data_IF_207247841819
#
_entry.id   IF_207247841819
#
_cell.length_a   1.000
_cell.length_b   1.000
_cell.length_c   1.000
_cell.angle_alpha   90.00
_cell.angle_beta   90.00
_cell.angle_gamma   90.00
#
_symmetry.space_group_name_H-M   'P 1'
#
loop_
_entity.id
_entity.type
_entity.pdbx_description
1 polymer ?
2 non-polymer ?
3 non-polymer ?
4 non-polymer ?
5 water ?
#
# COMPACT_ATOMS: atom_id res chain seq x y z
N UNK A 13 -5.19 -20.49 -12.34
CA UNK A 13 -4.18 -19.52 -11.78
C UNK A 13 -3.31 -20.11 -10.66
N UNK A 14 -1.98 -20.16 -10.76
CA UNK A 14 -1.19 -20.85 -9.73
C UNK A 14 -0.72 -19.89 -8.64
N UNK A 15 -0.88 -20.25 -7.38
CA UNK A 15 -0.35 -19.42 -6.29
C UNK A 15 1.13 -19.10 -6.44
N UNK A 16 1.47 -17.82 -6.27
CA UNK A 16 2.85 -17.37 -6.34
C UNK A 16 3.71 -17.72 -5.14
N UNK A 17 3.08 -18.20 -4.08
CA UNK A 17 3.83 -18.59 -2.88
C UNK A 17 4.13 -20.08 -2.99
N UNK A 18 3.13 -20.90 -3.28
CA UNK A 18 3.30 -22.34 -3.11
C UNK A 18 2.91 -23.16 -4.32
N UNK A 19 2.35 -22.52 -5.35
CA UNK A 19 1.98 -23.26 -6.56
C UNK A 19 0.61 -23.92 -6.45
N UNK A 20 -0.10 -23.77 -5.34
CA UNK A 20 -1.46 -24.30 -5.17
C UNK A 20 -2.47 -23.60 -6.07
N UNK A 21 -3.72 -24.06 -6.05
CA UNK A 21 -4.71 -23.47 -6.95
C UNK A 21 -5.32 -22.26 -6.28
N UNK A 22 -5.55 -21.21 -7.07
CA UNK A 22 -6.13 -19.97 -6.52
C UNK A 22 -7.59 -19.86 -6.97
N UNK A 23 -8.49 -19.71 -6.01
CA UNK A 23 -9.90 -19.53 -6.33
C UNK A 23 -10.36 -18.08 -6.19
N UNK A 24 -10.88 -17.52 -7.28
CA UNK A 24 -11.33 -16.12 -7.25
C UNK A 24 -12.55 -15.99 -6.37
N UNK A 25 -12.65 -14.83 -5.74
CA UNK A 25 -13.84 -14.49 -5.01
C UNK A 25 -14.31 -13.07 -5.27
N UNK A 26 -13.52 -12.24 -5.98
CA UNK A 26 -14.01 -10.88 -6.28
C UNK A 26 -13.47 -10.44 -7.62
N UNK A 27 -14.32 -9.89 -8.49
CA UNK A 27 -13.84 -9.48 -9.81
C UNK A 27 -14.21 -7.99 -9.90
N UNK A 28 -13.16 -7.16 -9.95
CA UNK A 28 -13.36 -5.72 -10.00
C UNK A 28 -13.26 -5.22 -11.44
N UNK A 29 -13.18 -6.14 -12.39
CA UNK A 29 -13.29 -5.78 -13.80
C UNK A 29 -12.04 -5.17 -14.41
N UNK A 30 -12.23 -4.54 -15.56
CA UNK A 30 -11.10 -3.90 -16.22
C UNK A 30 -10.62 -2.67 -15.47
N UNK A 31 -9.32 -2.57 -15.26
CA UNK A 31 -8.75 -1.42 -14.52
C UNK A 31 -7.54 -0.90 -15.28
N UNK A 32 -7.30 0.40 -15.17
CA UNK A 32 -6.04 0.99 -15.62
C UNK A 32 -4.88 0.90 -14.60
N UNK A 33 -3.66 1.25 -14.98
CA UNK A 33 -2.58 1.42 -13.99
C UNK A 33 -3.01 2.47 -12.97
N UNK A 34 -2.94 2.19 -11.68
CA UNK A 34 -3.44 3.12 -10.67
C UNK A 34 -2.61 4.40 -10.50
N UNK A 35 -1.32 4.31 -10.86
CA UNK A 35 -0.43 5.44 -10.59
C UNK A 35 0.00 6.16 -11.85
N UNK A 36 -0.71 5.96 -12.96
CA UNK A 36 -0.47 6.72 -14.19
C UNK A 36 -1.44 7.91 -14.23
N UNK A 37 -0.91 9.13 -14.13
CA UNK A 37 -1.72 10.37 -14.24
C UNK A 37 -1.40 11.06 -15.56
N UNK A 38 -2.33 11.10 -16.50
CA UNK A 38 -2.06 11.65 -17.83
C UNK A 38 -2.27 13.17 -17.88
N UNK A 39 -1.48 13.85 -18.72
CA UNK A 39 -1.86 15.23 -19.05
C UNK A 39 -3.17 15.30 -19.84
N UNK A 40 -3.95 16.38 -19.67
CA UNK A 40 -5.24 16.39 -20.32
C UNK A 40 -5.20 16.21 -21.84
N UNK A 41 -4.12 16.62 -22.49
CA UNK A 41 -4.02 16.47 -23.93
C UNK A 41 -3.60 15.08 -24.43
N UNK A 42 -3.26 14.17 -23.52
CA UNK A 42 -2.72 12.88 -23.95
C UNK A 42 -3.81 12.08 -24.63
N UNK A 43 -3.40 11.28 -25.60
CA UNK A 43 -4.33 10.31 -26.19
C UNK A 43 -4.91 9.55 -25.01
N UNK A 44 -6.22 9.35 -25.08
CA UNK A 44 -6.98 8.51 -24.16
C UNK A 44 -6.74 7.05 -24.54
N UNK A 45 -5.51 6.60 -24.31
CA UNK A 45 -5.29 5.16 -24.36
C UNK A 45 -4.50 4.77 -23.12
N UNK A 46 -5.06 3.86 -22.34
CA UNK A 46 -4.31 3.31 -21.22
C UNK A 46 -4.17 1.80 -21.27
N UNK A 47 -3.09 1.35 -20.63
CA UNK A 47 -2.91 -0.07 -20.37
C UNK A 47 -4.04 -0.48 -19.44
N UNK A 48 -4.73 -1.58 -19.74
CA UNK A 48 -5.68 -2.11 -18.76
C UNK A 48 -5.46 -3.60 -18.54
N UNK A 49 -6.07 -4.13 -17.48
CA UNK A 49 -5.79 -5.51 -17.10
C UNK A 49 -7.08 -5.88 -16.34
N UNK A 50 -7.26 -7.16 -16.04
CA UNK A 50 -8.44 -7.54 -15.28
C UNK A 50 -8.08 -7.61 -13.80
N UNK A 51 -8.73 -6.79 -12.96
CA UNK A 51 -8.35 -6.87 -11.54
C UNK A 51 -9.31 -7.85 -10.85
N UNK A 52 -8.80 -8.99 -10.39
CA UNK A 52 -9.59 -9.93 -9.61
C UNK A 52 -8.73 -10.53 -8.50
N UNK A 53 -9.37 -11.03 -7.45
CA UNK A 53 -8.68 -11.46 -6.22
C UNK A 53 -9.19 -12.87 -5.89
N UNK A 54 -8.24 -13.71 -5.48
CA UNK A 54 -8.54 -15.11 -5.14
C UNK A 54 -7.74 -15.49 -3.91
N UNK A 55 -7.99 -16.72 -3.44
CA UNK A 55 -7.31 -17.25 -2.25
C UNK A 55 -6.69 -18.59 -2.69
N UNK A 56 -5.42 -18.80 -2.37
CA UNK A 56 -4.85 -20.12 -2.64
C UNK A 56 -5.54 -21.21 -1.82
N UNK A 57 -5.86 -22.32 -2.45
CA UNK A 57 -6.32 -23.53 -1.73
C UNK A 57 -5.39 -24.15 -0.70
N UNK A 58 -4.09 -24.01 -0.86
CA UNK A 58 -3.12 -24.76 -0.06
C UNK A 58 -2.54 -23.90 1.06
N UNK A 59 -2.12 -22.66 0.80
CA UNK A 59 -1.49 -21.82 1.81
C UNK A 59 -2.34 -20.64 2.33
N UNK A 60 -3.53 -20.48 1.77
CA UNK A 60 -4.45 -19.41 2.16
C UNK A 60 -4.06 -17.97 1.81
N UNK A 61 -2.99 -17.86 1.03
CA UNK A 61 -2.58 -16.56 0.54
C UNK A 61 -3.62 -15.96 -0.42
N UNK A 62 -4.11 -14.80 -0.02
CA UNK A 62 -5.01 -14.03 -0.87
C UNK A 62 -4.20 -13.17 -1.84
N UNK A 63 -4.54 -13.20 -3.13
CA UNK A 63 -3.66 -12.56 -4.12
C UNK A 63 -4.43 -12.25 -5.40
N UNK A 64 -3.94 -11.31 -6.20
CA UNK A 64 -4.54 -11.05 -7.51
C UNK A 64 -4.37 -12.22 -8.50
N UNK A 65 -5.26 -12.27 -9.50
CA UNK A 65 -5.11 -13.33 -10.51
C UNK A 65 -4.42 -12.90 -11.81
N UNK A 66 -4.19 -11.60 -12.00
CA UNK A 66 -3.39 -11.13 -13.13
C UNK A 66 -2.26 -10.23 -12.58
N UNK A 67 -1.00 -10.52 -12.92
CA UNK A 67 0.13 -9.67 -12.58
C UNK A 67 0.35 -8.58 -13.64
N UNK A 68 0.38 -7.33 -13.22
CA UNK A 68 0.90 -6.28 -14.08
C UNK A 68 2.43 -6.34 -14.08
N UNK A 69 3.10 -6.20 -15.22
CA UNK A 69 4.56 -6.30 -15.21
C UNK A 69 5.15 -5.15 -14.39
N UNK A 70 6.18 -5.46 -13.61
CA UNK A 70 6.68 -4.50 -12.63
C UNK A 70 7.12 -3.18 -13.30
N UNK A 71 7.73 -3.28 -14.49
CA UNK A 71 8.25 -2.11 -15.18
C UNK A 71 7.16 -1.14 -15.62
N UNK A 72 5.91 -1.61 -15.68
CA UNK A 72 4.83 -0.74 -16.07
C UNK A 72 4.39 0.13 -14.90
N UNK A 73 4.56 -0.38 -13.68
CA UNK A 73 4.13 0.35 -12.51
C UNK A 73 5.24 1.19 -11.86
N UNK A 74 6.46 0.66 -11.81
CA UNK A 74 7.58 1.20 -11.08
C UNK A 74 8.70 1.54 -12.09
N UNK A 75 8.99 2.83 -12.13
CA UNK A 75 9.86 3.42 -13.16
C UNK A 75 10.07 4.89 -12.86
N UNK A 76 10.58 5.60 -13.86
CA UNK A 76 11.21 6.88 -13.61
C UNK A 76 10.21 7.89 -13.09
N UNK A 77 8.95 7.78 -13.53
CA UNK A 77 7.96 8.77 -13.15
C UNK A 77 6.96 8.26 -12.14
N UNK A 78 7.30 7.21 -11.37
CA UNK A 78 6.33 6.76 -10.39
C UNK A 78 6.05 7.93 -9.45
N UNK A 79 4.77 8.21 -9.21
CA UNK A 79 4.44 9.48 -8.60
C UNK A 79 4.26 9.53 -7.08
N UNK A 80 4.28 8.39 -6.39
CA UNK A 80 3.90 8.49 -4.99
C UNK A 80 5.12 8.94 -4.18
N UNK A 81 4.91 9.99 -3.39
CA UNK A 81 5.99 10.45 -2.51
C UNK A 81 5.61 10.17 -1.07
N UNK A 82 6.27 9.20 -0.44
CA UNK A 82 5.89 8.81 0.93
C UNK A 82 5.89 10.00 1.87
N UNK A 83 6.84 10.91 1.67
CA UNK A 83 7.02 11.94 2.69
C UNK A 83 5.89 12.96 2.71
N UNK A 84 4.88 12.79 1.87
CA UNK A 84 3.82 13.80 1.80
C UNK A 84 2.85 13.70 2.96
N UNK A 85 3.05 12.83 3.94
CA UNK A 85 2.15 12.71 5.09
C UNK A 85 2.99 12.91 6.35
N UNK A 86 2.54 13.78 7.24
CA UNK A 86 3.24 14.00 8.51
C UNK A 86 3.13 12.80 9.44
N UNK A 87 1.97 12.15 9.47
CA UNK A 87 1.74 10.91 10.22
C UNK A 87 2.72 9.84 9.74
N UNK A 88 2.88 9.68 8.43
CA UNK A 88 3.77 8.62 7.95
C UNK A 88 5.22 9.02 8.22
N UNK A 89 5.57 10.31 8.10
CA UNK A 89 6.94 10.71 8.44
C UNK A 89 7.29 10.33 9.89
N UNK A 90 6.41 10.60 10.81
CA UNK A 90 6.65 10.28 12.23
C UNK A 90 6.64 8.78 12.44
N UNK A 91 5.76 8.08 11.73
CA UNK A 91 5.61 6.64 11.85
C UNK A 91 6.94 5.98 11.46
N UNK A 92 7.58 6.39 10.36
CA UNK A 92 8.79 5.71 9.97
C UNK A 92 10.02 6.13 10.78
N UNK A 93 10.04 7.38 11.24
CA UNK A 93 11.14 7.83 12.10
C UNK A 93 11.11 7.03 13.40
N UNK A 94 9.94 6.84 13.99
CA UNK A 94 9.80 5.98 15.14
C UNK A 94 10.27 4.54 14.96
N UNK A 95 9.79 3.90 13.90
CA UNK A 95 10.32 2.61 13.46
C UNK A 95 11.86 2.57 13.35
N UNK A 96 12.46 3.55 12.66
CA UNK A 96 13.91 3.56 12.52
C UNK A 96 14.56 3.66 13.90
N UNK A 97 14.04 4.49 14.79
CA UNK A 97 14.71 4.67 16.08
C UNK A 97 14.58 3.36 16.88
N UNK A 98 13.42 2.72 16.73
CA UNK A 98 13.24 1.41 17.33
C UNK A 98 14.25 0.38 16.83
N UNK A 99 14.55 0.31 15.53
CA UNK A 99 15.59 -0.57 15.03
C UNK A 99 16.96 -0.14 15.54
N UNK A 100 17.20 1.17 15.66
CA UNK A 100 18.53 1.65 16.04
C UNK A 100 18.77 1.21 17.49
N UNK A 101 17.70 1.15 18.28
CA UNK A 101 17.87 0.79 19.68
C UNK A 101 17.89 -0.72 19.95
N UNK A 102 17.55 -1.55 18.99
CA UNK A 102 17.33 -2.98 19.23
C UNK A 102 18.20 -3.79 18.27
N UNK A 103 17.84 -3.89 17.00
CA UNK A 103 18.53 -4.78 16.08
C UNK A 103 19.82 -4.21 15.47
N UNK A 104 20.03 -2.90 15.54
CA UNK A 104 21.17 -2.26 14.90
C UNK A 104 22.20 -1.75 15.92
N UNK A 105 22.22 -2.37 17.10
CA UNK A 105 23.22 -1.98 18.11
C UNK A 105 24.49 -2.78 17.84
N UNK A 106 25.57 -2.52 18.57
CA UNK A 106 26.80 -3.25 18.19
C UNK A 106 27.50 -2.82 16.92
N UNK A 107 28.58 -3.54 16.52
CA UNK A 107 29.53 -2.81 15.70
C UNK A 107 29.18 -2.82 14.22
N UNK A 108 29.25 -1.70 13.51
CA UNK A 108 29.00 -1.82 12.07
C UNK A 108 27.73 -2.58 11.66
N UNK A 109 26.58 -2.16 12.20
CA UNK A 109 25.28 -2.69 11.76
C UNK A 109 24.96 -2.33 10.30
N UNK A 110 24.05 -3.02 9.63
CA UNK A 110 23.75 -2.71 8.23
C UNK A 110 22.25 -2.99 8.09
N UNK A 111 21.51 -1.99 7.59
CA UNK A 111 20.08 -2.18 7.32
C UNK A 111 19.83 -1.92 5.84
N UNK A 112 19.07 -2.81 5.21
CA UNK A 112 18.66 -2.66 3.82
C UNK A 112 17.15 -2.39 3.78
N UNK A 113 16.71 -1.38 3.05
CA UNK A 113 15.27 -1.19 2.96
C UNK A 113 14.84 -1.49 1.53
N UNK A 114 13.78 -2.26 1.35
CA UNK A 114 13.22 -2.56 0.03
C UNK A 114 12.07 -1.58 -0.15
N UNK A 115 12.17 -0.76 -1.19
CA UNK A 115 11.11 0.22 -1.44
C UNK A 115 11.29 1.52 -0.70
N UNK A 116 12.50 2.07 -0.60
CA UNK A 116 12.71 3.19 0.30
C UNK A 116 12.03 4.49 -0.17
N UNK A 117 11.65 4.57 -1.44
CA UNK A 117 10.91 5.75 -1.92
C UNK A 117 11.78 6.98 -1.70
N UNK A 118 11.20 8.05 -1.18
CA UNK A 118 11.91 9.32 -1.10
C UNK A 118 12.81 9.36 0.14
N UNK A 119 13.01 8.20 0.78
CA UNK A 119 13.85 8.13 1.98
C UNK A 119 13.21 8.36 3.34
N UNK A 120 11.87 8.35 3.34
CA UNK A 120 11.09 8.56 4.58
C UNK A 120 11.59 7.82 5.83
N UNK A 121 12.08 6.59 5.67
CA UNK A 121 12.55 5.80 6.81
C UNK A 121 14.07 5.97 6.90
N UNK A 122 14.78 5.88 5.78
CA UNK A 122 16.22 5.73 5.90
C UNK A 122 16.91 7.03 6.32
N UNK A 123 16.25 8.16 6.11
CA UNK A 123 16.82 9.44 6.52
C UNK A 123 17.22 9.30 8.01
N UNK A 124 16.38 8.72 8.87
CA UNK A 124 16.71 8.55 10.28
C UNK A 124 17.93 7.66 10.52
N UNK A 125 18.08 6.64 9.67
CA UNK A 125 19.19 5.68 9.79
C UNK A 125 20.47 6.40 9.37
N UNK A 126 20.39 7.13 8.27
CA UNK A 126 21.55 7.89 7.80
C UNK A 126 21.99 8.98 8.76
N UNK A 127 21.03 9.69 9.36
CA UNK A 127 21.34 10.67 10.40
C UNK A 127 21.95 10.05 11.67
N UNK A 128 21.75 8.75 11.88
CA UNK A 128 22.43 8.01 12.96
C UNK A 128 23.80 7.51 12.55
N UNK A 129 24.24 7.81 11.33
CA UNK A 129 25.54 7.32 10.89
C UNK A 129 25.62 5.82 10.66
N UNK A 130 24.49 5.12 10.52
CA UNK A 130 24.47 3.67 10.36
C UNK A 130 24.55 3.24 8.90
N UNK A 131 25.36 2.23 8.54
CA UNK A 131 25.49 1.82 7.15
C UNK A 131 24.13 1.27 6.66
N UNK A 132 23.77 1.60 5.43
CA UNK A 132 22.43 1.21 4.97
C UNK A 132 22.43 1.22 3.45
N UNK A 133 21.40 0.59 2.89
CA UNK A 133 21.20 0.70 1.43
C UNK A 133 19.68 0.61 1.23
N UNK A 134 19.14 1.55 0.47
CA UNK A 134 17.79 1.45 -0.07
C UNK A 134 17.70 0.94 -1.50
N UNK A 135 16.71 0.08 -1.73
CA UNK A 135 16.40 -0.39 -3.09
C UNK A 135 15.15 0.41 -3.47
N UNK A 136 15.27 1.15 -4.57
CA UNK A 136 14.14 1.93 -5.05
C UNK A 136 14.27 1.93 -6.56
N UNK A 137 13.48 1.08 -7.24
CA UNK A 137 13.59 1.00 -8.71
C UNK A 137 12.92 2.16 -9.44
N UNK A 138 12.20 3.01 -8.70
CA UNK A 138 11.53 4.19 -9.27
C UNK A 138 12.51 5.34 -9.12
N UNK A 139 13.12 5.71 -10.25
CA UNK A 139 14.28 6.56 -10.12
C UNK A 139 14.05 7.98 -9.68
N UNK A 140 12.89 8.56 -10.00
CA UNK A 140 12.66 9.94 -9.54
C UNK A 140 12.53 10.02 -8.03
N UNK A 141 11.78 9.12 -7.39
CA UNK A 141 11.76 9.16 -5.92
C UNK A 141 13.11 8.68 -5.34
N UNK A 142 13.78 7.73 -5.97
CA UNK A 142 15.15 7.41 -5.54
C UNK A 142 16.03 8.66 -5.45
N UNK A 143 15.94 9.53 -6.46
CA UNK A 143 16.80 10.73 -6.45
C UNK A 143 16.40 11.58 -5.25
N UNK A 144 15.12 11.65 -4.88
CA UNK A 144 14.76 12.46 -3.71
C UNK A 144 15.43 11.92 -2.44
N UNK A 145 15.56 10.61 -2.34
CA UNK A 145 16.22 9.99 -1.20
C UNK A 145 17.71 10.32 -1.24
N UNK A 146 18.34 10.19 -2.40
CA UNK A 146 19.80 10.46 -2.47
C UNK A 146 20.13 11.89 -2.09
N UNK A 147 19.23 12.83 -2.37
CA UNK A 147 19.42 14.24 -2.07
C UNK A 147 19.49 14.40 -0.55
N UNK A 148 18.83 13.52 0.20
CA UNK A 148 18.93 13.53 1.67
C UNK A 148 20.22 12.89 2.17
N UNK A 149 21.09 12.45 1.27
CA UNK A 149 22.29 11.70 1.60
C UNK A 149 22.17 10.21 1.88
N UNK A 150 21.03 9.60 1.52
CA UNK A 150 20.79 8.17 1.66
C UNK A 150 21.43 7.43 0.50
N UNK A 151 22.05 6.30 0.82
CA UNK A 151 22.56 5.40 -0.21
C UNK A 151 21.42 4.55 -0.79
N UNK A 152 21.24 4.66 -2.11
CA UNK A 152 20.13 3.99 -2.77
C UNK A 152 20.64 3.35 -4.05
N UNK A 153 20.16 2.14 -4.35
CA UNK A 153 20.33 1.53 -5.67
C UNK A 153 18.99 1.52 -6.41
N UNK A 154 19.00 1.97 -7.65
CA UNK A 154 17.79 2.16 -8.44
C UNK A 154 17.60 0.79 -9.10
N UNK A 155 17.18 -0.19 -8.31
CA UNK A 155 17.03 -1.56 -8.77
C UNK A 155 15.87 -2.15 -7.97
N UNK A 156 15.24 -3.14 -8.58
CA UNK A 156 14.37 -4.03 -7.81
C UNK A 156 15.16 -4.94 -6.89
N UNK A 157 14.72 -5.08 -5.65
CA UNK A 157 15.21 -6.18 -4.83
C UNK A 157 14.66 -7.49 -5.33
N UNK A 158 15.55 -8.47 -5.50
CA UNK A 158 15.21 -9.83 -5.94
C UNK A 158 16.46 -10.68 -5.67
N UNK A 159 16.36 -11.98 -5.89
CA UNK A 159 17.50 -12.85 -5.59
C UNK A 159 18.82 -12.27 -6.10
N UNK A 160 18.95 -11.95 -7.39
CA UNK A 160 20.25 -11.56 -7.95
C UNK A 160 20.80 -10.26 -7.37
N UNK A 161 19.96 -9.27 -7.12
CA UNK A 161 20.51 -8.00 -6.68
C UNK A 161 20.79 -8.12 -5.18
N UNK A 162 20.02 -8.96 -4.47
CA UNK A 162 20.39 -9.28 -3.09
C UNK A 162 21.78 -9.92 -3.02
N UNK A 163 22.02 -10.87 -3.92
CA UNK A 163 23.30 -11.56 -3.95
C UNK A 163 24.43 -10.55 -4.14
N UNK A 164 24.16 -9.59 -5.01
CA UNK A 164 25.16 -8.62 -5.36
C UNK A 164 25.48 -7.78 -4.13
N UNK A 165 24.47 -7.29 -3.42
CA UNK A 165 24.74 -6.60 -2.18
C UNK A 165 25.45 -7.47 -1.13
N UNK A 166 25.10 -8.75 -1.01
CA UNK A 166 25.75 -9.64 -0.05
C UNK A 166 27.25 -9.75 -0.38
N UNK A 167 27.54 -9.89 -1.68
CA UNK A 167 28.91 -9.91 -2.16
C UNK A 167 29.74 -8.68 -1.78
N UNK A 168 29.17 -7.48 -1.90
CA UNK A 168 29.95 -6.25 -1.75
C UNK A 168 29.84 -5.61 -0.37
N UNK A 169 28.75 -5.87 0.32
CA UNK A 169 28.45 -5.14 1.54
C UNK A 169 28.37 -6.06 2.75
N UNK A 170 28.35 -7.37 2.55
CA UNK A 170 28.18 -8.32 3.66
C UNK A 170 26.73 -8.44 4.09
N UNK A 171 26.48 -9.20 5.18
CA UNK A 171 25.13 -9.51 5.65
C UNK A 171 24.40 -8.31 6.23
N UNK A 172 23.09 -8.20 6.04
CA UNK A 172 22.29 -7.20 6.75
C UNK A 172 21.71 -7.73 8.05
N UNK A 173 21.78 -6.90 9.09
CA UNK A 173 21.16 -7.23 10.37
C UNK A 173 19.64 -7.07 10.25
N UNK A 174 19.21 -6.14 9.38
CA UNK A 174 17.77 -5.92 9.23
C UNK A 174 17.53 -5.75 7.75
N UNK A 175 16.52 -6.44 7.23
CA UNK A 175 15.95 -6.07 5.94
C UNK A 175 14.50 -5.63 6.20
N UNK A 176 14.15 -4.44 5.73
CA UNK A 176 12.84 -3.87 6.06
C UNK A 176 12.15 -3.52 4.74
N UNK A 177 10.82 -3.74 4.75
CA UNK A 177 9.95 -3.35 3.63
C UNK A 177 8.58 -2.92 4.14
N UNK A 178 8.27 -1.67 3.83
CA UNK A 178 6.93 -1.14 4.16
C UNK A 178 6.14 -0.89 2.87
N UNK A 179 4.92 -1.42 2.79
CA UNK A 179 4.02 -1.21 1.66
C UNK A 179 4.74 -1.54 0.37
N UNK A 180 5.59 -2.56 0.43
CA UNK A 180 6.36 -2.95 -0.79
C UNK A 180 6.32 -4.48 -0.99
N UNK A 181 6.43 -5.26 0.08
CA UNK A 181 6.39 -6.71 -0.08
C UNK A 181 5.09 -7.20 -0.74
N UNK A 182 3.94 -6.67 -0.35
CA UNK A 182 2.72 -7.01 -1.04
C UNK A 182 2.57 -6.59 -2.49
N UNK A 183 3.51 -5.80 -2.99
CA UNK A 183 3.51 -5.33 -4.36
C UNK A 183 4.18 -6.35 -5.29
N UNK A 184 4.86 -7.34 -4.71
CA UNK A 184 5.85 -8.14 -5.41
C UNK A 184 5.37 -9.59 -5.62
N UNK A 185 4.87 -9.93 -6.81
CA UNK A 185 4.37 -11.30 -6.98
C UNK A 185 5.52 -12.31 -6.98
N UNK A 186 6.73 -11.86 -7.30
CA UNK A 186 7.92 -12.74 -7.25
C UNK A 186 8.54 -12.80 -5.86
N UNK A 187 7.62 -12.94 -4.90
CA UNK A 187 7.98 -13.01 -3.49
C UNK A 187 8.94 -14.14 -3.12
N UNK A 188 8.88 -15.26 -3.83
CA UNK A 188 9.85 -16.32 -3.61
C UNK A 188 11.25 -15.82 -3.91
N UNK A 189 11.44 -15.10 -5.01
CA UNK A 189 12.74 -14.54 -5.39
C UNK A 189 13.17 -13.58 -4.27
N UNK A 190 12.26 -12.75 -3.78
CA UNK A 190 12.62 -11.80 -2.72
C UNK A 190 13.07 -12.60 -1.49
N UNK A 191 12.36 -13.68 -1.17
CA UNK A 191 12.71 -14.50 -0.01
C UNK A 191 14.07 -15.17 -0.14
N UNK A 192 14.39 -15.58 -1.37
CA UNK A 192 15.69 -16.20 -1.60
C UNK A 192 16.76 -15.13 -1.42
N UNK A 193 16.48 -13.91 -1.89
CA UNK A 193 17.29 -12.72 -1.70
C UNK A 193 17.55 -12.43 -0.23
N UNK A 194 16.45 -12.40 0.53
CA UNK A 194 16.55 -12.26 1.98
C UNK A 194 17.42 -13.37 2.57
N UNK A 195 17.22 -14.63 2.17
CA UNK A 195 18.07 -15.71 2.67
C UNK A 195 19.56 -15.51 2.36
N UNK A 196 19.85 -15.08 1.13
CA UNK A 196 21.25 -14.77 0.79
C UNK A 196 21.79 -13.62 1.62
N UNK A 197 20.99 -12.61 1.95
CA UNK A 197 21.55 -11.35 2.43
C UNK A 197 21.46 -11.17 3.95
N UNK A 198 20.50 -11.81 4.61
CA UNK A 198 20.25 -11.51 6.02
C UNK A 198 21.28 -12.25 6.89
N UNK A 199 21.76 -11.55 7.92
CA UNK A 199 22.60 -12.11 8.96
C UNK A 199 21.86 -13.32 9.54
N UNK A 200 22.65 -14.30 10.02
CA UNK A 200 22.05 -15.50 10.60
C UNK A 200 21.09 -15.14 11.74
N UNK A 201 21.47 -14.13 12.52
CA UNK A 201 20.62 -13.62 13.59
C UNK A 201 19.84 -12.35 13.23
N UNK A 202 19.67 -12.06 11.94
CA UNK A 202 18.87 -10.87 11.61
C UNK A 202 17.37 -11.10 11.50
N UNK A 203 16.66 -10.03 11.15
CA UNK A 203 15.21 -10.09 10.92
C UNK A 203 14.79 -9.44 9.61
N UNK A 204 13.76 -10.01 8.99
CA UNK A 204 13.19 -9.42 7.77
C UNK A 204 11.84 -8.97 8.30
N UNK A 205 11.61 -7.67 8.27
CA UNK A 205 10.41 -7.08 8.88
C UNK A 205 9.69 -6.36 7.74
N UNK A 206 8.39 -6.63 7.60
CA UNK A 206 7.65 -5.93 6.57
C UNK A 206 6.25 -5.61 7.09
N UNK A 207 5.69 -4.50 6.61
CA UNK A 207 4.36 -4.12 7.05
C UNK A 207 3.54 -3.75 5.80
N UNK A 208 2.29 -4.23 5.78
CA UNK A 208 1.47 -4.14 4.57
C UNK A 208 0.01 -4.13 4.99
N UNK A 209 -0.86 -3.66 4.08
CA UNK A 209 -2.30 -3.71 4.37
C UNK A 209 -2.76 -5.09 4.84
N UNK A 210 -3.54 -5.13 5.91
CA UNK A 210 -3.91 -6.40 6.54
C UNK A 210 -5.28 -6.90 6.08
N UNK A 211 -5.34 -8.17 5.71
CA UNK A 211 -6.60 -8.76 5.22
C UNK A 211 -7.69 -8.58 6.27
N UNK A 212 -7.36 -8.75 7.54
CA UNK A 212 -8.44 -8.60 8.54
C UNK A 212 -9.12 -7.24 8.58
N UNK A 213 -8.32 -6.19 8.41
CA UNK A 213 -8.91 -4.85 8.30
C UNK A 213 -9.72 -4.64 7.01
N UNK A 214 -9.25 -5.17 5.89
CA UNK A 214 -9.91 -4.97 4.60
C UNK A 214 -11.27 -5.65 4.65
N UNK A 215 -11.29 -6.85 5.22
CA UNK A 215 -12.54 -7.58 5.39
C UNK A 215 -13.47 -6.81 6.34
N UNK A 216 -12.94 -6.34 7.46
CA UNK A 216 -13.80 -5.72 8.46
C UNK A 216 -14.36 -4.37 7.99
N UNK A 217 -13.55 -3.66 7.22
CA UNK A 217 -13.93 -2.32 6.78
C UNK A 217 -14.46 -2.28 5.35
N UNK A 218 -14.48 -3.44 4.68
CA UNK A 218 -14.90 -3.52 3.28
C UNK A 218 -14.07 -2.54 2.44
N UNK A 219 -12.78 -2.44 2.76
CA UNK A 219 -11.96 -1.42 2.09
C UNK A 219 -11.37 -1.96 0.79
N UNK A 220 -12.25 -2.12 -0.18
CA UNK A 220 -11.88 -2.76 -1.45
C UNK A 220 -10.92 -1.89 -2.26
N UNK A 221 -10.86 -0.62 -1.94
CA UNK A 221 -9.93 0.27 -2.66
C UNK A 221 -8.47 -0.07 -2.36
N UNK A 222 -8.25 -0.88 -1.34
CA UNK A 222 -6.94 -1.46 -1.06
C UNK A 222 -6.55 -2.47 -2.13
N UNK A 223 -7.43 -2.77 -3.08
CA UNK A 223 -7.10 -3.80 -4.10
C UNK A 223 -6.94 -3.05 -5.42
N UNK A 224 -5.75 -3.09 -5.99
CA UNK A 224 -5.45 -2.46 -7.27
C UNK A 224 -4.12 -3.04 -7.74
N UNK A 225 -3.65 -2.58 -8.91
CA UNK A 225 -2.54 -3.26 -9.56
C UNK A 225 -1.30 -3.49 -8.68
N UNK A 226 -0.92 -2.48 -7.90
CA UNK A 226 0.29 -2.58 -7.11
C UNK A 226 0.15 -3.46 -5.85
N UNK A 227 -1.09 -3.72 -5.44
CA UNK A 227 -1.29 -4.57 -4.28
C UNK A 227 -1.57 -6.02 -4.67
N UNK A 228 -0.51 -6.78 -4.92
CA UNK A 228 -0.67 -8.18 -5.36
C UNK A 228 -1.26 -9.14 -4.30
N UNK A 229 -0.74 -8.97 -3.09
CA UNK A 229 -1.04 -9.86 -1.96
C UNK A 229 -1.78 -9.04 -0.92
N UNK A 230 -2.75 -9.69 -0.30
CA UNK A 230 -3.37 -9.13 0.91
C UNK A 230 -3.04 -10.07 2.06
N UNK A 231 -1.95 -9.75 2.74
CA UNK A 231 -1.35 -10.68 3.72
C UNK A 231 -2.25 -10.81 4.97
N UNK A 232 -2.17 -11.99 5.56
CA UNK A 232 -2.72 -12.31 6.89
C UNK A 232 -1.60 -13.00 7.69
N UNK A 233 -1.78 -13.07 9.00
CA UNK A 233 -0.83 -13.83 9.83
C UNK A 233 -0.78 -15.27 9.36
N UNK A 234 -1.96 -15.78 9.02
CA UNK A 234 -2.05 -17.15 8.58
C UNK A 234 -1.26 -17.39 7.31
N UNK A 235 -1.44 -16.58 6.28
CA UNK A 235 -0.67 -16.79 5.05
C UNK A 235 0.81 -16.46 5.21
N UNK A 236 1.11 -15.41 5.98
CA UNK A 236 2.51 -15.07 6.13
C UNK A 236 3.24 -16.18 6.88
N UNK A 237 2.60 -16.75 7.89
CA UNK A 237 3.24 -17.84 8.63
C UNK A 237 3.61 -18.97 7.68
N UNK A 238 2.67 -19.38 6.83
CA UNK A 238 2.89 -20.41 5.83
C UNK A 238 3.97 -20.05 4.83
N UNK A 239 3.92 -18.82 4.35
CA UNK A 239 4.95 -18.37 3.44
C UNK A 239 6.35 -18.40 4.06
N UNK A 240 6.47 -17.92 5.31
CA UNK A 240 7.79 -17.94 5.94
C UNK A 240 8.28 -19.39 6.05
N UNK A 241 7.43 -20.21 6.66
CA UNK A 241 7.79 -21.60 6.96
C UNK A 241 8.24 -22.25 5.67
N UNK A 242 7.55 -22.03 4.56
CA UNK A 242 7.90 -22.77 3.35
C UNK A 242 9.27 -22.35 2.84
N UNK A 243 9.78 -21.19 3.21
CA UNK A 243 10.98 -20.61 2.61
C UNK A 243 12.15 -20.65 3.59
N UNK A 244 11.99 -21.35 4.70
CA UNK A 244 13.07 -21.44 5.67
C UNK A 244 13.02 -20.45 6.81
N UNK A 245 12.02 -19.56 6.83
CA UNK A 245 11.87 -18.63 7.93
C UNK A 245 10.74 -18.95 8.89
N UNK A 246 10.53 -18.04 9.84
CA UNK A 246 9.53 -18.22 10.89
C UNK A 246 8.96 -16.84 11.24
N UNK A 247 7.64 -16.76 11.32
CA UNK A 247 6.95 -15.56 11.79
C UNK A 247 7.16 -15.52 13.30
N UNK A 248 7.94 -14.55 13.78
CA UNK A 248 8.27 -14.50 15.20
C UNK A 248 7.69 -13.31 15.95
N UNK A 249 7.16 -12.31 15.25
CA UNK A 249 6.33 -11.30 15.89
C UNK A 249 5.31 -10.71 14.89
N UNK A 250 4.25 -10.12 15.43
CA UNK A 250 3.23 -9.38 14.67
C UNK A 250 2.80 -8.18 15.48
N UNK A 251 2.58 -7.06 14.80
CA UNK A 251 2.12 -5.86 15.47
C UNK A 251 1.08 -5.23 14.56
N UNK A 252 -0.09 -4.94 15.11
CA UNK A 252 -1.09 -4.20 14.33
C UNK A 252 -0.76 -2.71 14.28
N UNK A 253 -0.97 -2.05 13.13
CA UNK A 253 -0.67 -0.64 12.89
C UNK A 253 -1.90 0.05 12.27
N UNK A 254 -2.23 1.28 12.68
CA UNK A 254 -3.41 1.98 12.20
C UNK A 254 -3.22 2.60 10.80
N UNK A 255 -1.96 2.74 10.38
CA UNK A 255 -1.66 3.43 9.14
C UNK A 255 -2.23 2.67 7.95
N UNK A 256 -2.47 3.43 6.88
CA UNK A 256 -2.96 2.90 5.62
C UNK A 256 -4.19 2.01 5.72
N UNK A 257 -5.06 2.39 6.65
CA UNK A 257 -6.35 1.71 6.77
C UNK A 257 -6.32 0.47 7.64
N UNK A 258 -5.16 0.15 8.21
CA UNK A 258 -4.97 -1.07 9.01
C UNK A 258 -3.94 -2.00 8.37
N UNK A 259 -2.84 -2.19 9.09
CA UNK A 259 -1.78 -3.08 8.64
C UNK A 259 -1.32 -4.00 9.76
N UNK A 260 -0.52 -4.97 9.32
CA UNK A 260 0.22 -5.74 10.29
C UNK A 260 1.69 -5.62 9.90
N UNK A 261 2.54 -5.45 10.90
CA UNK A 261 3.99 -5.53 10.68
C UNK A 261 4.40 -6.93 11.14
N UNK A 262 5.00 -7.65 10.19
CA UNK A 262 5.45 -9.04 10.38
C UNK A 262 6.97 -9.05 10.57
N UNK A 263 7.41 -9.79 11.59
CA UNK A 263 8.85 -10.01 11.76
C UNK A 263 9.18 -11.47 11.50
N UNK A 264 10.09 -11.67 10.56
CA UNK A 264 10.53 -13.02 10.20
C UNK A 264 11.99 -13.20 10.61
N UNK A 265 12.30 -14.39 11.13
CA UNK A 265 13.69 -14.69 11.47
C UNK A 265 13.96 -16.06 10.89
N UNK A 266 15.24 -16.43 10.82
CA UNK A 266 15.57 -17.78 10.39
C UNK A 266 14.94 -18.83 11.31
N UNK A 267 14.50 -19.97 10.77
CA UNK A 267 13.64 -20.84 11.57
C UNK A 267 14.32 -21.33 12.85
N UNK A 268 13.60 -21.22 13.97
CA UNK A 268 14.07 -21.65 15.29
C UNK A 268 15.13 -20.78 15.94
N UNK A 269 15.55 -19.73 15.23
CA UNK A 269 16.53 -18.84 15.85
C UNK A 269 15.94 -17.92 16.92
N UNK A 270 14.65 -17.63 16.87
CA UNK A 270 14.05 -16.86 17.96
C UNK A 270 12.72 -17.50 18.28
N UNK A 271 12.24 -17.21 19.50
CA UNK A 271 10.98 -17.79 19.93
C UNK A 271 9.81 -16.85 19.62
N UNK A 272 8.79 -17.31 18.90
CA UNK A 272 7.69 -16.44 18.52
C UNK A 272 7.01 -15.80 19.73
N UNK A 273 6.70 -14.51 19.64
CA UNK A 273 5.99 -13.83 20.72
C UNK A 273 4.59 -14.42 20.83
N UNK A 274 3.97 -14.21 21.99
CA UNK A 274 2.61 -14.73 22.18
C UNK A 274 1.71 -14.03 21.16
N UNK A 275 2.08 -12.84 20.70
CA UNK A 275 1.24 -12.11 19.75
C UNK A 275 0.96 -12.90 18.48
N UNK A 276 1.88 -13.76 18.05
CA UNK A 276 1.74 -14.44 16.78
C UNK A 276 0.65 -15.49 16.97
N UNK A 277 0.78 -16.32 18.01
CA UNK A 277 -0.26 -17.30 18.23
C UNK A 277 -1.62 -16.65 18.47
N UNK A 278 -1.63 -15.48 19.09
CA UNK A 278 -2.90 -14.86 19.46
C UNK A 278 -3.65 -14.40 18.22
N UNK A 279 -2.91 -13.76 17.32
CA UNK A 279 -3.50 -13.29 16.07
C UNK A 279 -3.88 -14.45 15.16
N UNK A 280 -3.05 -15.47 15.04
CA UNK A 280 -3.46 -16.69 14.33
C UNK A 280 -4.78 -17.29 14.83
N UNK A 281 -4.93 -17.37 16.15
CA UNK A 281 -6.15 -17.92 16.74
C UNK A 281 -7.37 -17.03 16.51
N UNK A 282 -7.18 -15.72 16.54
CA UNK A 282 -8.25 -14.77 16.23
C UNK A 282 -8.70 -14.88 14.75
N UNK A 283 -7.75 -14.94 13.83
CA UNK A 283 -8.09 -15.21 12.42
C UNK A 283 -8.86 -16.51 12.20
N UNK A 284 -8.45 -17.58 12.88
CA UNK A 284 -9.10 -18.87 12.76
C UNK A 284 -10.48 -18.74 13.38
N UNK A 285 -10.57 -18.12 14.56
CA UNK A 285 -11.89 -18.04 15.18
C UNK A 285 -12.87 -17.22 14.34
N UNK A 286 -12.38 -16.13 13.75
CA UNK A 286 -13.20 -15.28 12.90
C UNK A 286 -13.35 -15.82 11.49
N UNK A 287 -12.73 -16.94 11.16
CA UNK A 287 -12.82 -17.50 9.81
C UNK A 287 -12.39 -16.48 8.74
N UNK A 288 -11.39 -15.68 9.08
CA UNK A 288 -10.90 -14.61 8.20
C UNK A 288 -10.71 -15.03 6.76
N UNK A 289 -9.98 -16.14 6.57
CA UNK A 289 -9.58 -16.53 5.22
C UNK A 289 -10.45 -17.62 4.58
N UNK A 290 -11.58 -17.97 5.21
CA UNK A 290 -12.48 -18.97 4.65
C UNK A 290 -13.14 -18.33 3.43
N UNK A 291 -13.28 -19.12 2.36
CA UNK A 291 -13.91 -18.64 1.14
C UNK A 291 -15.27 -17.98 1.37
N UNK A 292 -16.06 -18.50 2.30
CA UNK A 292 -17.37 -17.90 2.51
C UNK A 292 -17.24 -16.50 3.12
N UNK A 293 -16.22 -16.31 3.93
CA UNK A 293 -15.98 -14.99 4.51
C UNK A 293 -15.59 -14.03 3.39
N UNK A 294 -14.71 -14.52 2.53
CA UNK A 294 -14.13 -13.65 1.50
C UNK A 294 -15.20 -13.32 0.46
N UNK A 295 -16.07 -14.28 0.16
CA UNK A 295 -17.25 -13.97 -0.64
C UNK A 295 -18.26 -13.04 -0.02
N UNK A 296 -18.50 -13.09 1.28
CA UNK A 296 -19.39 -12.13 1.93
C UNK A 296 -18.79 -10.73 1.77
N UNK A 297 -17.47 -10.63 1.89
CA UNK A 297 -16.75 -9.37 1.69
C UNK A 297 -17.04 -8.87 0.28
N UNK A 298 -16.90 -9.74 -0.71
CA UNK A 298 -17.17 -9.40 -2.10
C UNK A 298 -18.60 -8.90 -2.34
N UNK A 299 -19.54 -9.54 -1.66
CA UNK A 299 -20.90 -9.02 -1.71
C UNK A 299 -21.07 -7.64 -1.08
N UNK A 300 -20.36 -7.37 0.02
CA UNK A 300 -20.38 -6.05 0.61
C UNK A 300 -19.71 -4.96 -0.22
N UNK A 301 -18.72 -5.37 -1.00
CA UNK A 301 -18.09 -4.48 -1.98
C UNK A 301 -19.11 -3.95 -2.98
N UNK A 302 -19.88 -4.87 -3.57
CA UNK A 302 -20.97 -4.46 -4.45
C UNK A 302 -22.00 -3.56 -3.78
N UNK A 303 -22.40 -3.90 -2.56
CA UNK A 303 -23.31 -2.97 -1.85
C UNK A 303 -22.77 -1.54 -1.68
N UNK A 304 -21.49 -1.40 -1.35
CA UNK A 304 -20.84 -0.09 -1.17
C UNK A 304 -20.83 0.59 -2.55
N UNK A 305 -20.50 -0.06 -3.65
CA UNK A 305 -20.57 0.52 -5.01
C UNK A 305 -21.95 1.12 -5.26
N UNK A 306 -22.95 0.28 -5.01
CA UNK A 306 -24.31 0.67 -5.35
C UNK A 306 -24.75 1.86 -4.51
N UNK A 307 -24.44 1.84 -3.22
CA UNK A 307 -24.83 2.99 -2.41
C UNK A 307 -24.02 4.24 -2.72
N UNK A 308 -22.75 4.05 -3.10
CA UNK A 308 -21.93 5.23 -3.35
C UNK A 308 -22.39 5.94 -4.63
N UNK A 309 -22.64 5.18 -5.70
CA UNK A 309 -23.13 5.77 -6.94
C UNK A 309 -24.56 6.31 -6.74
N UNK A 310 -25.47 5.62 -6.04
CA UNK A 310 -26.76 6.24 -5.73
C UNK A 310 -26.61 7.58 -5.04
N UNK A 311 -25.73 7.64 -4.02
CA UNK A 311 -25.53 8.93 -3.37
C UNK A 311 -25.00 10.05 -4.26
N UNK A 312 -23.94 9.73 -5.00
CA UNK A 312 -23.35 10.69 -5.91
C UNK A 312 -24.37 11.17 -6.97
N UNK A 313 -25.19 10.27 -7.52
CA UNK A 313 -26.21 10.74 -8.45
C UNK A 313 -27.31 11.56 -7.82
N UNK A 314 -27.74 11.17 -6.63
CA UNK A 314 -28.65 12.03 -5.90
C UNK A 314 -28.12 13.45 -5.60
N UNK A 315 -26.85 13.58 -5.20
CA UNK A 315 -26.25 14.87 -4.89
C UNK A 315 -26.28 15.72 -6.16
N UNK A 316 -25.95 15.12 -7.31
CA UNK A 316 -26.05 15.81 -8.59
C UNK A 316 -27.49 16.29 -8.87
N UNK A 317 -28.48 15.42 -8.68
CA UNK A 317 -29.86 15.81 -8.94
C UNK A 317 -30.29 16.91 -7.99
N UNK A 318 -29.69 17.00 -6.81
CA UNK A 318 -30.10 18.06 -5.91
C UNK A 318 -29.21 19.28 -6.00
N UNK A 319 -28.39 19.37 -7.04
CA UNK A 319 -27.58 20.52 -7.39
C UNK A 319 -26.49 20.82 -6.38
N UNK A 320 -25.99 19.77 -5.73
CA UNK A 320 -24.85 19.91 -4.80
C UNK A 320 -23.56 19.55 -5.52
N UNK A 321 -22.53 20.35 -5.23
CA UNK A 321 -21.24 20.15 -5.91
C UNK A 321 -20.44 19.15 -5.11
N UNK A 322 -19.66 18.35 -5.84
CA UNK A 322 -18.91 17.27 -5.25
C UNK A 322 -17.52 17.24 -5.90
N UNK A 323 -16.51 17.17 -5.04
CA UNK A 323 -15.13 16.92 -5.48
C UNK A 323 -14.54 15.72 -4.75
N UNK A 324 -13.31 15.37 -5.12
CA UNK A 324 -12.62 14.32 -4.34
C UNK A 324 -11.40 14.92 -3.66
N UNK A 325 -10.98 14.27 -2.58
CA UNK A 325 -9.78 14.70 -1.90
C UNK A 325 -8.79 13.54 -1.73
N UNK A 326 -7.64 13.72 -2.37
CA UNK A 326 -6.51 12.80 -2.41
C UNK A 326 -6.56 11.96 -3.69
N UNK A 327 -5.58 12.09 -4.58
CA UNK A 327 -5.52 11.34 -5.85
C UNK A 327 -4.74 10.06 -5.53
N UNK A 328 -5.35 9.30 -4.61
CA UNK A 328 -4.76 8.01 -4.22
C UNK A 328 -4.68 7.01 -5.37
N UNK A 329 -3.67 6.16 -5.29
CA UNK A 329 -3.71 5.01 -6.16
C UNK A 329 -4.98 4.18 -5.94
N UNK A 330 -5.38 3.99 -4.68
CA UNK A 330 -6.61 3.31 -4.28
C UNK A 330 -7.82 3.79 -5.08
N UNK A 331 -7.87 5.10 -5.34
CA UNK A 331 -9.06 5.69 -5.92
C UNK A 331 -9.26 5.18 -7.33
N UNK A 332 -8.20 4.70 -8.02
CA UNK A 332 -8.42 4.14 -9.35
C UNK A 332 -9.44 3.03 -9.32
N UNK A 333 -9.39 2.22 -8.25
CA UNK A 333 -10.33 1.14 -8.09
C UNK A 333 -11.75 1.65 -7.90
N UNK A 334 -11.91 2.64 -7.03
CA UNK A 334 -13.22 3.19 -6.76
C UNK A 334 -13.83 3.78 -8.03
N UNK A 335 -13.09 4.62 -8.75
CA UNK A 335 -13.76 5.37 -9.82
C UNK A 335 -14.00 4.38 -10.98
N UNK A 336 -13.07 3.46 -11.23
CA UNK A 336 -13.32 2.61 -12.39
C UNK A 336 -14.33 1.50 -12.08
N UNK A 337 -14.29 0.89 -10.90
CA UNK A 337 -15.25 -0.18 -10.59
C UNK A 337 -16.59 0.51 -10.44
N UNK A 338 -16.65 1.73 -9.92
CA UNK A 338 -17.97 2.31 -9.70
C UNK A 338 -18.52 3.12 -10.88
N UNK A 339 -17.67 3.46 -11.83
CA UNK A 339 -18.02 4.30 -12.98
C UNK A 339 -18.21 5.75 -12.55
N UNK A 340 -17.31 6.30 -11.72
CA UNK A 340 -17.43 7.68 -11.25
C UNK A 340 -16.45 8.53 -12.06
N UNK A 341 -16.98 9.50 -12.80
CA UNK A 341 -16.12 10.40 -13.57
C UNK A 341 -16.36 11.86 -13.23
N UNK A 342 -15.84 12.77 -14.07
CA UNK A 342 -15.88 14.18 -13.70
C UNK A 342 -17.29 14.74 -13.72
N UNK A 343 -18.25 14.05 -14.34
CA UNK A 343 -19.64 14.49 -14.25
C UNK A 343 -20.21 14.30 -12.86
N UNK A 344 -19.60 13.50 -12.00
CA UNK A 344 -20.15 13.34 -10.64
C UNK A 344 -19.21 13.88 -9.56
N UNK A 345 -17.92 13.86 -9.88
CA UNK A 345 -16.91 14.37 -8.95
C UNK A 345 -16.01 15.25 -9.81
N UNK A 346 -16.13 16.56 -9.66
CA UNK A 346 -15.53 17.37 -10.74
C UNK A 346 -14.02 17.50 -10.77
N UNK A 347 -13.39 17.46 -9.60
CA UNK A 347 -11.95 17.61 -9.46
C UNK A 347 -11.48 16.74 -8.31
N UNK A 348 -10.20 16.35 -8.33
CA UNK A 348 -9.65 15.72 -7.12
C UNK A 348 -8.48 16.60 -6.67
N UNK A 349 -8.44 16.93 -5.37
CA UNK A 349 -7.40 17.79 -4.80
C UNK A 349 -6.27 16.94 -4.18
N UNK A 350 -5.02 17.29 -4.47
CA UNK A 350 -3.89 16.49 -4.04
C UNK A 350 -2.60 17.31 -3.86
N UNK A 351 -1.79 17.02 -2.84
CA UNK A 351 -0.55 17.74 -2.59
C UNK A 351 0.65 17.35 -3.44
N UNK A 352 0.55 16.34 -4.30
CA UNK A 352 1.66 15.85 -5.09
C UNK A 352 1.86 16.58 -6.42
N UNK A 353 2.95 17.35 -6.54
CA UNK A 353 3.08 18.11 -7.80
C UNK A 353 2.97 17.24 -9.04
N UNK A 354 3.63 16.08 -9.02
CA UNK A 354 3.55 15.28 -10.23
C UNK A 354 2.20 14.65 -10.57
N UNK A 355 1.22 14.82 -9.67
CA UNK A 355 -0.12 14.39 -9.98
C UNK A 355 -0.99 15.58 -10.39
N UNK A 356 -0.62 16.81 -10.01
CA UNK A 356 -1.43 18.01 -10.29
C UNK A 356 -1.45 18.38 -11.79
N UNK A 357 -2.50 19.03 -12.26
CA UNK A 357 -2.59 19.39 -13.70
C UNK A 357 -2.63 18.16 -14.59
N UNK A 358 -3.17 17.07 -14.05
CA UNK A 358 -3.22 15.80 -14.78
C UNK A 358 -4.61 15.21 -14.56
N UNK A 359 -4.88 14.06 -15.17
CA UNK A 359 -6.19 13.44 -15.02
C UNK A 359 -6.01 12.11 -14.32
N UNK A 360 -6.95 11.75 -13.45
CA UNK A 360 -6.91 10.43 -12.84
C UNK A 360 -7.09 9.26 -13.80
N UNK A 361 -6.45 8.11 -13.49
CA UNK A 361 -6.50 7.02 -14.46
C UNK A 361 -7.88 6.41 -14.67
N UNK A 362 -8.18 6.19 -15.94
CA UNK A 362 -9.40 5.48 -16.33
C UNK A 362 -10.60 6.43 -16.31
N UNK A 363 -10.82 7.09 -15.18
CA UNK A 363 -11.98 7.97 -14.97
C UNK A 363 -11.71 9.38 -15.49
N UNK A 364 -10.45 9.80 -15.54
CA UNK A 364 -9.99 11.08 -16.11
C UNK A 364 -10.55 12.30 -15.38
N UNK A 365 -10.69 12.23 -14.05
CA UNK A 365 -11.09 13.42 -13.30
C UNK A 365 -9.85 14.31 -13.12
N UNK A 366 -9.99 15.62 -13.34
CA UNK A 366 -8.85 16.53 -13.17
C UNK A 366 -8.35 16.60 -11.73
N UNK A 367 -7.04 16.58 -11.59
CA UNK A 367 -6.38 16.69 -10.28
C UNK A 367 -5.80 18.09 -10.20
N UNK A 368 -6.13 18.78 -9.12
CA UNK A 368 -5.66 20.14 -8.88
C UNK A 368 -4.92 20.19 -7.54
N UNK A 369 -4.06 21.20 -7.28
CA UNK A 369 -3.31 21.25 -6.03
C UNK A 369 -4.28 21.43 -4.88
N UNK A 370 -3.91 20.92 -3.72
CA UNK A 370 -4.79 21.02 -2.55
C UNK A 370 -4.96 22.48 -2.17
N UNK A 371 -3.98 23.30 -2.51
CA UNK A 371 -4.11 24.73 -2.22
C UNK A 371 -5.33 25.38 -2.88
N UNK A 372 -5.79 24.79 -3.98
CA UNK A 372 -7.01 25.17 -4.68
C UNK A 372 -8.31 24.79 -4.01
N UNK A 373 -8.25 23.98 -2.95
CA UNK A 373 -9.45 23.58 -2.21
C UNK A 373 -9.58 24.66 -1.14
N UNK A 374 -10.44 25.64 -1.42
CA UNK A 374 -10.45 26.86 -0.64
C UNK A 374 -11.78 27.60 -0.84
N UNK A 375 -12.05 28.62 -0.02
CA UNK A 375 -13.28 29.40 -0.24
C UNK A 375 -13.34 30.03 -1.63
N UNK A 376 -14.45 29.86 -2.39
CA UNK A 376 -15.70 29.12 -2.08
C UNK A 376 -15.56 27.60 -2.19
N UNK A 377 -15.92 26.92 -1.10
CA UNK A 377 -15.78 25.46 -1.10
C UNK A 377 -16.93 24.77 -1.81
N UNK A 378 -16.67 23.53 -2.25
CA UNK A 378 -17.77 22.72 -2.76
C UNK A 378 -18.62 22.25 -1.59
N UNK A 379 -19.81 21.76 -1.95
CA UNK A 379 -20.68 21.22 -0.92
C UNK A 379 -20.11 19.98 -0.26
N UNK A 380 -19.48 19.11 -1.04
CA UNK A 380 -19.09 17.80 -0.55
C UNK A 380 -17.71 17.44 -1.12
N UNK A 381 -16.91 16.80 -0.28
CA UNK A 381 -15.66 16.20 -0.76
C UNK A 381 -15.63 14.71 -0.43
N UNK A 382 -15.52 13.92 -1.47
CA UNK A 382 -15.36 12.48 -1.42
C UNK A 382 -13.92 12.18 -1.01
N UNK A 383 -13.84 11.55 0.16
CA UNK A 383 -12.51 11.40 0.74
C UNK A 383 -11.85 10.10 0.30
N UNK A 384 -11.09 10.19 -0.79
CA UNK A 384 -10.31 9.04 -1.24
C UNK A 384 -9.14 8.75 -0.30
N UNK A 385 -8.49 9.78 0.25
CA UNK A 385 -7.42 9.57 1.21
C UNK A 385 -7.98 9.38 2.63
N UNK A 386 -8.90 8.43 2.72
CA UNK A 386 -9.59 8.13 3.99
C UNK A 386 -8.69 7.60 5.10
N UNK A 387 -7.58 7.00 4.71
CA UNK A 387 -6.57 6.50 5.64
C UNK A 387 -5.82 7.67 6.26
N UNK A 388 -5.94 8.86 5.67
CA UNK A 388 -5.30 10.09 6.14
C UNK A 388 -6.34 11.06 6.73
N UNK A 389 -7.52 10.55 7.07
CA UNK A 389 -8.60 11.43 7.51
C UNK A 389 -8.20 12.42 8.59
N UNK A 390 -7.57 11.93 9.66
CA UNK A 390 -7.29 12.86 10.76
C UNK A 390 -6.35 13.98 10.30
N UNK A 391 -5.26 13.62 9.62
CA UNK A 391 -4.28 14.59 9.14
C UNK A 391 -4.90 15.61 8.18
N UNK A 392 -5.71 15.08 7.26
CA UNK A 392 -6.39 15.90 6.26
C UNK A 392 -7.42 16.82 6.91
N UNK A 393 -8.31 16.27 7.74
CA UNK A 393 -9.39 17.13 8.24
C UNK A 393 -8.82 18.18 9.19
N UNK A 394 -7.73 17.86 9.90
CA UNK A 394 -7.09 18.87 10.74
C UNK A 394 -6.60 20.09 9.96
N UNK A 395 -6.15 19.89 8.72
CA UNK A 395 -5.70 20.97 7.85
C UNK A 395 -6.86 21.64 7.12
N UNK A 396 -8.02 21.00 7.12
CA UNK A 396 -9.17 21.48 6.36
C UNK A 396 -10.33 21.78 7.27
N UNK A 397 -10.05 22.32 8.44
CA UNK A 397 -11.13 22.69 9.36
C UNK A 397 -12.05 23.77 8.82
N UNK A 398 -11.49 24.75 8.11
CA UNK A 398 -12.29 25.79 7.48
C UNK A 398 -13.35 25.29 6.49
N UNK A 399 -13.04 24.29 5.67
CA UNK A 399 -14.01 23.63 4.79
C UNK A 399 -15.21 23.15 5.60
N UNK A 400 -14.95 22.43 6.70
CA UNK A 400 -16.04 21.84 7.47
C UNK A 400 -16.81 22.92 8.23
N UNK A 401 -16.09 23.94 8.71
CA UNK A 401 -16.73 25.05 9.43
C UNK A 401 -17.67 25.83 8.52
N UNK A 402 -17.29 26.02 7.26
CA UNK A 402 -18.12 26.70 6.25
C UNK A 402 -19.34 25.89 5.82
N UNK A 403 -19.47 24.66 6.32
CA UNK A 403 -20.55 23.73 5.99
C UNK A 403 -20.27 22.64 4.97
N UNK A 404 -19.05 22.64 4.44
CA UNK A 404 -18.56 21.57 3.57
C UNK A 404 -18.56 20.26 4.34
N UNK A 405 -18.99 19.20 3.66
CA UNK A 405 -19.06 17.87 4.30
C UNK A 405 -18.23 16.81 3.58
N UNK A 406 -17.75 15.85 4.36
CA UNK A 406 -16.99 14.72 3.80
C UNK A 406 -17.89 13.56 3.39
N UNK A 407 -17.62 12.96 2.24
CA UNK A 407 -18.26 11.71 1.90
C UNK A 407 -17.21 10.61 2.08
N UNK A 408 -17.51 9.65 2.94
CA UNK A 408 -16.64 8.49 3.11
C UNK A 408 -17.36 7.25 2.61
N UNK A 409 -16.60 6.25 2.17
CA UNK A 409 -17.19 4.98 1.71
C UNK A 409 -16.58 3.78 2.47
N UNK A 410 -15.77 4.03 3.50
CA UNK A 410 -15.12 3.07 4.38
C UNK A 410 -15.54 3.49 5.81
N UNK A 411 -16.13 2.57 6.58
CA UNK A 411 -16.43 1.17 6.27
C UNK A 411 -17.79 1.00 5.60
N UNK A 412 -18.52 2.10 5.52
CA UNK A 412 -19.85 2.23 4.88
C UNK A 412 -19.97 3.61 4.24
N UNK A 413 -20.91 3.78 3.32
CA UNK A 413 -21.17 5.10 2.74
C UNK A 413 -21.83 6.03 3.75
N UNK A 414 -21.19 7.15 4.09
CA UNK A 414 -21.79 8.06 5.09
C UNK A 414 -21.12 9.42 4.88
N UNK A 415 -21.83 10.43 5.35
CA UNK A 415 -21.46 11.81 5.21
C UNK A 415 -21.27 12.39 6.60
N UNK A 416 -20.19 13.14 6.79
CA UNK A 416 -20.09 13.81 8.07
C UNK A 416 -19.25 15.08 7.98
X LIG B 1 -0.37 -20.95 -1.90
X LIG C 1 8.01 2.35 1.71
X LIG C 1 7.29 3.52 1.17
X LIG C 1 6.87 3.31 -0.28
X LIG C 1 5.77 2.30 -0.62
X LIG C 1 5.28 2.46 -2.32
X LIG C 1 6.12 3.75 2.09
X LIG C 1 5.87 2.81 2.86
X LIG C 1 5.46 4.79 1.98
X LIG C 1 6.06 0.99 -2.92
X LIG C 1 7.47 1.22 -3.45
X LIG C 1 8.05 -0.07 -3.73
X LIG C 1 7.67 2.14 -4.66
X LIG C 1 8.55 3.24 -4.36
X LIG C 1 8.30 1.14 -5.64
X LIG C 1 9.09 1.76 -6.64
X LIG C 1 9.05 0.19 -4.73
X LIG C 1 9.24 -1.15 -5.33
X LIG C 1 8.43 -1.85 -6.11
X LIG C 1 8.95 -3.07 -6.38
X LIG C 1 10.15 -3.14 -5.72
X LIG C 1 11.24 -4.12 -5.49
X LIG C 1 11.25 -5.34 -6.06
X LIG C 1 12.29 -3.69 -4.76
X LIG C 1 12.41 -2.52 -4.14
X LIG C 1 11.45 -1.57 -4.24
X LIG C 1 10.34 -1.87 -4.99
X LIG D 1 -2.76 15.93 3.67
X LIG D 1 -2.66 15.20 2.65
X LIG D 1 -2.20 13.88 2.66
X LIG D 1 -1.74 13.18 3.94
X LIG D 1 -2.20 13.23 1.43
X LIG D 1 -3.11 15.74 1.50
X LIG D 1 -3.02 15.09 0.32
X LIG D 1 -3.41 15.68 -0.71
X LIG D 1 -2.57 13.82 0.28
X LIG D 1 -2.54 13.16 -1.02
X LIG D 1 -3.32 11.97 -0.93
X LIG D 1 -1.12 12.61 -1.27
X LIG D 1 -1.29 11.32 -2.05
X LIG D 1 -1.37 11.56 -3.46
X LIG D 1 -2.64 10.86 -1.50
X LIG D 1 -2.53 9.86 -0.36
X LIG D 1 -2.05 8.59 -0.87
X LIG D 1 -1.89 7.41 0.23
X LIG D 1 -0.71 7.76 1.12
X LIG D 1 -3.26 7.15 0.82
X LIG D 1 -1.33 6.27 -0.77
X LIG D 1 -1.94 5.60 -2.11
X LIG D 1 -3.30 5.01 -1.95
X LIG D 1 -1.82 6.50 -3.34
X LIG D 1 -0.98 4.35 -2.34
X LIG D 1 0.38 4.74 -2.42
X LIG D 1 1.05 3.80 -3.42
X LIG D 1 1.38 2.45 -2.78
X LIG D 1 1.32 1.35 -3.74
X LIG D 1 0.56 2.19 -1.51
X LIG D 1 0.80 0.93 -0.85
X LIG D 1 0.80 3.31 -0.50
X LIG D 1 1.06 4.55 -1.17
X LIG D 1 2.03 3.11 0.38
#
# INVERSE_FOLDING_TARGET
GHMSHLADVSPPTACRVCGGGVQEFLDLGRQPLSDRFRKPDELDDEFTYRLAVGRCDSCEMVQLTEEVPRDLMFHEVYPYHSSGSSVMREHFAMLARDFLATELTGPDPFIVEIGCNDGIMLRTIQEAGVRHLGFEPSSGVAAKAREKGIRVRTDFFEKATADDVRRTEGPANVIYAANTLCHIPYVQSVLEGVDALLAPDGVFVFEDPYLGDIVAKTSFDQIYDEHFFLFSATSVQGMAQRCGFELVDVQRLPVHGGEVRYTLARQGSRTPSAAVAQLLAAEREQELSDMATLRAFAGNVVKIRDELTALLHRLRAEGRSVVGYGATAKSATVTNFCGIGPDLVHSVYDTTPDKQNRLTPGAHIPVRPASAFSDPYPDYALLFAWNHAEEIMAKEQEFHQAGGRWILYVPEVHIR
ZN ZN
SAH N CA CB CG SD C O OXT C5' C4' O4' C3' O3' C2' O2' C1' N9 C8 N7 C5 C6 N6 N1 C2 N3 C4
0N2 O41 C41 C51 C5A C61 N31 C21 O21 N11 C1X O4X C2X C3X O3X C4X C5X O5X P O1P O2P OPP P2 O3P O4P O1 C1 C2 C3 N3 C4 O4 C5 O5 C6
#
